data_IF_640171774102
#
_entry.id   IF_640171774102
#
_cell.length_a   1.000
_cell.length_b   1.000
_cell.length_c   1.000
_cell.angle_alpha   90.00
_cell.angle_beta   90.00
_cell.angle_gamma   90.00
#
_symmetry.space_group_name_H-M   'P 1'
#
loop_
_entity.id
_entity.type
_entity.pdbx_description
1 polymer ?
#
# COMPACT_ATOMS: atom_id res chain seq x y z
N UNK A 1 9.88 -32.35 -4.20
CA UNK A 1 11.55 -32.13 -3.80
C UNK A 1 11.07 -30.02 -3.36
N UNK A 2 10.70 -30.28 -2.35
CA UNK A 2 10.22 -28.59 -1.76
C UNK A 2 11.42 -27.76 -2.45
N UNK A 3 11.10 -26.94 -2.95
CA UNK A 3 12.20 -25.10 -3.13
C UNK A 3 11.57 -24.42 -2.68
N UNK A 4 11.90 -24.64 -1.55
CA UNK A 4 11.67 -23.85 -0.20
C UNK A 4 12.39 -21.73 -0.82
N UNK A 5 11.47 -21.31 -1.20
CA UNK A 5 11.07 -20.19 -1.61
C UNK A 5 13.13 -19.23 -0.87
N UNK A 6 13.92 -19.17 -2.01
CA UNK A 6 14.96 -19.06 -1.00
C UNK A 6 15.70 -17.33 -1.03
N UNK A 7 14.32 -16.62 -0.67
CA UNK A 7 14.80 -15.01 -0.35
C UNK A 7 13.69 -14.75 0.04
N UNK A 8 13.60 -13.35 1.12
CA UNK A 8 12.41 -12.37 1.88
C UNK A 8 11.33 -11.85 0.07
N UNK A 9 10.05 -11.92 0.10
CA UNK A 9 9.24 -11.81 -0.85
C UNK A 9 9.35 -10.91 -0.80
N UNK A 10 9.45 -10.17 -2.36
CA UNK A 10 9.21 -8.74 -2.57
C UNK A 10 7.75 -7.98 -2.17
N UNK A 11 7.66 -6.66 -2.27
CA UNK A 11 6.69 -5.42 -1.83
C UNK A 11 5.61 -6.30 -2.95
N UNK A 12 6.03 -6.78 -4.12
CA UNK A 12 4.82 -6.65 -5.05
C UNK A 12 4.26 -8.37 -4.95
N UNK A 13 5.12 -9.04 -4.59
CA UNK A 13 4.77 -10.67 -3.82
C UNK A 13 4.23 -10.69 -3.23
N UNK A 14 4.45 -9.76 -1.65
CA UNK A 14 3.38 -9.76 -0.72
C UNK A 14 2.02 -9.31 -0.88
N UNK A 15 2.29 -8.32 -1.48
CA UNK A 15 0.64 -7.26 -2.29
C UNK A 15 -0.59 -8.34 -3.13
N UNK A 16 0.41 -9.16 -4.03
CA UNK A 16 -0.67 -9.72 -4.57
C UNK A 16 -0.80 -10.95 -3.92
N UNK A 17 -0.11 -11.42 -2.67
CA UNK A 17 -0.82 -12.87 -1.89
C UNK A 17 -1.60 -12.35 -0.77
N UNK A 18 -1.64 -11.01 -0.38
CA UNK A 18 -2.44 -11.26 0.73
C UNK A 18 -3.54 -10.44 0.44
N UNK A 19 -3.55 -9.71 -0.73
CA UNK A 19 -4.54 -8.85 -0.87
C UNK A 19 -5.41 -8.64 -2.68
N UNK A 20 -4.34 -8.78 -3.82
CA UNK A 20 -4.75 -8.62 -5.45
C UNK A 20 -5.23 -10.36 -5.29
N UNK A 21 -4.92 -10.86 -5.16
CA UNK A 21 -5.46 -12.84 -5.31
C UNK A 21 -6.82 -12.62 -4.24
N UNK A 22 -6.66 -12.95 -3.40
CA UNK A 22 -7.90 -12.94 -2.40
C UNK A 22 -8.89 -11.51 -2.99
N UNK A 23 -8.82 -10.39 -3.42
CA UNK A 23 -9.47 -9.28 -4.22
C UNK A 23 -10.79 -9.99 -5.35
N UNK A 24 -9.09 -10.57 -6.35
CA UNK A 24 -9.74 -11.38 -7.51
C UNK A 24 -10.32 -12.24 -7.19
N UNK A 25 -10.52 -12.83 -6.34
CA UNK A 25 -11.39 -14.63 -6.30
C UNK A 25 -12.22 -13.81 -6.17
N UNK A 26 -12.73 -12.90 -4.60
CA UNK A 26 -14.06 -12.49 -4.50
C UNK A 26 -14.84 -11.36 -5.50
N UNK A 27 -14.07 -10.80 -6.29
CA UNK A 27 -14.77 -9.69 -6.75
C UNK A 27 -14.92 -9.93 -8.73
N UNK A 28 -13.91 -10.59 -8.94
CA UNK A 28 -13.87 -11.16 -10.55
C UNK A 28 -13.95 -12.22 -11.24
N UNK A 29 -13.00 -13.37 -10.51
CA UNK A 29 -13.25 -14.59 -11.28
C UNK A 29 -14.15 -15.33 -11.64
N UNK A 30 -15.50 -15.07 -11.06
CA UNK A 30 -16.82 -15.41 -11.20
C UNK A 30 -17.33 -15.09 -12.68
N UNK A 31 -16.26 -14.16 -13.33
CA UNK A 31 -17.06 -13.87 -14.89
C UNK A 31 -15.68 -13.83 -15.62
N UNK A 32 -14.69 -13.77 -14.97
CA UNK A 32 -12.88 -13.90 -15.52
C UNK A 32 -12.13 -15.28 -15.32
N UNK A 33 -12.57 -16.14 -14.97
CA UNK A 33 -11.82 -17.71 -13.79
C UNK A 33 -12.65 -18.90 -13.89
N UNK A 34 -13.73 -18.53 -13.08
CA UNK A 34 -14.14 -19.51 -12.45
C UNK A 34 -14.94 -20.78 -13.13
N UNK A 35 -15.08 -20.30 -14.65
CA UNK A 35 -15.95 -20.69 -15.56
C UNK A 35 -15.02 -21.08 -16.80
N UNK A 36 -13.78 -21.82 -17.14
CA UNK A 36 -13.35 -21.42 -18.26
C UNK A 36 -14.41 -21.16 -19.68
N UNK A 37 -15.36 -22.10 -19.72
CA UNK A 37 -16.09 -22.00 -20.83
C UNK A 37 -17.21 -20.54 -21.42
N UNK A 38 -17.18 -19.90 -19.97
CA UNK A 38 -17.90 -18.72 -19.92
C UNK A 38 -17.16 -17.00 -19.60
N UNK A 39 -15.83 -17.89 -19.58
CA UNK A 39 -14.95 -16.54 -19.47
C UNK A 39 -15.80 -15.14 -20.20
N UNK A 40 -15.95 -13.87 -19.50
CA UNK A 40 -16.09 -12.70 -20.39
C UNK A 40 -15.07 -12.51 -21.24
N UNK A 41 -15.76 -11.57 -22.02
CA UNK A 41 -14.65 -10.69 -23.00
C UNK A 41 -13.40 -10.96 -23.26
N UNK A 42 -13.25 -13.01 -23.24
CA UNK A 42 -12.38 -13.75 -23.63
C UNK A 42 -11.18 -13.02 -22.72
N UNK A 43 -11.41 -12.27 -21.44
CA UNK A 43 -9.88 -11.97 -20.60
C UNK A 43 -10.51 -13.39 -19.62
N UNK A 44 -9.16 -13.81 -19.18
CA UNK A 44 -8.98 -15.07 -18.46
C UNK A 44 -7.89 -14.60 -17.74
N UNK A 45 -8.25 -14.60 -16.61
CA UNK A 45 -7.66 -14.35 -15.04
C UNK A 45 -6.72 -15.02 -14.20
N UNK A 46 -6.76 -16.43 -14.99
CA UNK A 46 -6.62 -17.35 -13.64
C UNK A 46 -4.93 -17.92 -13.99
N UNK A 47 -4.02 -17.00 -15.01
CA UNK A 47 -2.75 -16.75 -14.73
C UNK A 47 -2.23 -15.48 -14.89
N UNK A 48 -1.35 -14.81 -14.77
CA UNK A 48 -0.19 -13.74 -15.11
C UNK A 48 0.10 -13.99 -17.02
N UNK A 49 -0.05 -15.06 -17.43
CA UNK A 49 0.00 -15.40 -18.68
C UNK A 49 -0.71 -14.69 -19.85
N UNK A 50 -2.09 -15.54 -19.18
CA UNK A 50 -3.20 -14.95 -19.33
C UNK A 50 -3.94 -13.65 -19.63
N UNK A 51 -3.88 -13.11 -18.22
CA UNK A 51 -4.04 -11.19 -18.13
C UNK A 51 -3.19 -11.00 -19.44
N UNK A 52 -1.86 -11.42 -19.22
CA UNK A 52 -0.89 -10.43 -20.14
C UNK A 52 -1.03 -10.41 -21.69
N UNK A 53 -1.87 -11.66 -22.27
CA UNK A 53 -2.33 -11.56 -23.26
C UNK A 53 -3.54 -10.88 -23.73
N UNK A 54 -4.11 -10.37 -22.88
CA UNK A 54 -5.88 -9.27 -22.55
C UNK A 54 -6.64 -10.40 -22.85
N UNK A 55 -7.75 -9.84 -23.39
CA UNK A 55 -9.14 -9.82 -23.74
C UNK A 55 -9.26 -9.41 -25.06
N UNK A 56 -10.66 -9.60 -25.74
CA UNK A 56 -11.47 -9.13 -26.72
C UNK A 56 -11.22 -7.63 -26.89
N UNK A 57 -11.24 -6.44 -26.31
CA UNK A 57 -11.27 -5.37 -26.21
C UNK A 57 -9.68 -4.55 -26.32
N UNK A 58 -9.21 -4.67 -25.30
CA UNK A 58 -8.19 -4.20 -24.78
C UNK A 58 -6.82 -4.67 -25.10
N UNK A 59 -7.11 -5.78 -25.77
CA UNK A 59 -5.80 -6.75 -25.96
C UNK A 59 -4.67 -7.12 -24.96
N UNK A 60 -3.35 -6.81 -25.03
CA UNK A 60 -2.51 -6.64 -24.21
C UNK A 60 -2.57 -5.36 -23.27
N UNK A 61 -3.37 -4.33 -23.47
CA UNK A 61 -3.26 -2.91 -22.94
C UNK A 61 -4.07 -3.21 -21.40
N UNK A 62 -4.80 -4.66 -21.21
CA UNK A 62 -5.63 -4.82 -19.67
C UNK A 62 -4.77 -4.84 -19.04
N UNK A 63 -2.99 -5.50 -19.03
CA UNK A 63 -2.30 -5.57 -18.22
C UNK A 63 -0.76 -5.19 -18.93
N UNK A 64 -0.84 -3.98 -18.41
CA UNK A 64 1.06 -3.31 -18.43
C UNK A 64 1.68 -3.51 -17.32
N UNK A 65 2.70 -4.60 -17.37
CA UNK A 65 3.68 -4.25 -16.12
C UNK A 65 4.66 -3.22 -15.85
N UNK A 66 4.65 -2.65 -14.67
CA UNK A 66 5.04 -1.29 -14.18
C UNK A 66 4.52 -0.37 -14.58
N UNK A 67 3.01 -0.09 -15.23
CA UNK A 67 2.46 1.05 -15.52
C UNK A 67 1.12 1.03 -15.51
N UNK A 68 0.62 0.88 -14.26
CA UNK A 68 -0.66 0.61 -12.96
C UNK A 68 -1.89 1.62 -13.85
N UNK A 69 -1.25 2.79 -13.82
CA UNK A 69 -2.67 3.97 -13.99
C UNK A 69 -2.81 3.87 -15.59
N UNK A 70 -2.45 3.12 -16.55
CA UNK A 70 -2.15 3.07 -17.93
C UNK A 70 -3.07 1.37 -18.28
N UNK A 71 -3.33 0.69 -17.48
CA UNK A 71 -3.51 -0.87 -17.49
C UNK A 71 -5.02 -0.66 -17.38
N UNK A 72 -5.78 -0.88 -18.38
CA UNK A 72 -7.26 -1.10 -18.79
C UNK A 72 -7.53 -1.91 -17.04
N UNK A 73 -6.96 -3.18 -16.59
CA UNK A 73 -7.46 -4.09 -15.16
C UNK A 73 -7.86 -2.80 -14.15
N UNK A 74 -7.08 -1.35 -14.13
CA UNK A 74 -6.96 -0.71 -13.04
C UNK A 74 -8.20 0.64 -13.46
N UNK A 75 -7.58 0.62 -14.53
CA UNK A 75 -8.60 1.90 -15.06
C UNK A 75 -10.32 1.89 -15.11
N UNK A 76 -10.78 0.35 -15.88
CA UNK A 76 -12.38 0.02 -15.50
C UNK A 76 -12.44 -0.48 -13.62
N UNK A 77 -11.60 -1.06 -12.89
CA UNK A 77 -11.87 -1.22 -11.50
C UNK A 77 -11.91 0.11 -11.17
N UNK A 78 -12.00 1.48 -11.21
CA UNK A 78 -12.29 2.20 -11.06
C UNK A 78 -13.38 3.28 -11.16
N UNK A 79 -13.83 2.47 -12.28
CA UNK A 79 -15.40 3.30 -13.00
C UNK A 79 -15.55 4.31 -13.57
N UNK A 80 -14.51 4.85 -13.88
CA UNK A 80 -14.37 6.10 -14.65
C UNK A 80 -14.84 6.15 -16.11
N UNK A 81 -14.49 5.11 -16.91
CA UNK A 81 -15.27 4.52 -18.39
C UNK A 81 -16.80 4.30 -17.87
N UNK A 82 -17.76 4.92 -18.71
CA UNK A 82 -18.84 4.34 -18.55
C UNK A 82 -19.11 3.44 -19.57
N UNK A 83 -20.24 2.17 -19.22
CA UNK A 83 -20.44 1.15 -19.96
C UNK A 83 -19.19 0.35 -19.67
N UNK A 84 -18.37 0.44 -18.86
CA UNK A 84 -17.28 -0.09 -19.21
C UNK A 84 -16.75 -0.92 -17.64
N UNK A 85 -17.47 -0.19 -16.95
CA UNK A 85 -17.27 -0.31 -15.50
C UNK A 85 -17.14 -1.99 -14.94
N UNK A 86 -15.89 -2.07 -13.74
CA UNK A 86 -15.79 -3.46 -13.56
C UNK A 86 -15.42 -3.19 -12.02
N UNK A 87 -16.12 -4.19 -10.80
CA UNK A 87 -16.76 -5.07 -11.35
C UNK A 87 -18.07 -4.23 -12.51
N UNK A 88 -19.76 -4.98 -12.58
CA UNK A 88 -20.44 -4.23 -13.53
C UNK A 88 -21.27 -3.92 -12.72
N UNK A 89 -21.69 -4.49 -11.47
CA UNK A 89 -22.65 -4.26 -10.22
C UNK A 89 -21.96 -3.09 -9.67
N UNK A 90 -23.19 -1.76 -9.09
CA UNK A 90 -22.60 -0.67 -8.33
C UNK A 90 -21.96 -1.08 -7.05
N UNK A 91 -23.01 -2.68 -6.41
CA UNK A 91 -22.63 -3.54 -5.22
C UNK A 91 -21.63 -4.15 -4.93
N UNK A 92 -20.91 -4.48 -5.85
CA UNK A 92 -19.62 -5.00 -5.86
C UNK A 92 -18.55 -4.18 -6.54
N UNK A 93 -18.89 -3.23 -6.43
CA UNK A 93 -17.55 -1.83 -6.44
C UNK A 93 -16.80 -2.05 -5.29
N UNK A 94 -15.40 -1.82 -6.37
CA UNK A 94 -14.32 -1.57 -5.46
C UNK A 94 -14.19 0.20 -4.70
N UNK A 95 -13.34 -0.04 -3.36
CA UNK A 95 -13.05 0.51 -2.91
C UNK A 95 -11.89 1.31 -3.56
N UNK A 96 -11.38 2.85 -3.12
CA UNK A 96 -10.28 3.02 -3.50
C UNK A 96 -8.55 2.56 -2.69
N UNK A 97 -8.82 2.08 -1.89
CA UNK A 97 -7.94 1.12 -1.08
C UNK A 97 -7.88 -0.37 -2.22
N UNK A 98 -8.71 -0.57 -2.40
CA UNK A 98 -8.73 -2.07 -3.39
C UNK A 98 -7.91 -1.67 -4.77
N UNK A 99 -8.86 -0.75 -5.19
CA UNK A 99 -8.38 0.01 -6.79
C UNK A 99 -6.54 0.13 -6.21
N UNK A 100 -6.29 0.97 -5.05
CA UNK A 100 -4.80 1.26 -5.31
C UNK A 100 -3.90 -0.17 -4.96
N UNK A 101 -4.85 -1.22 -4.59
CA UNK A 101 -3.83 -2.69 -4.57
C UNK A 101 -3.07 -2.82 -5.90
N UNK A 102 -4.71 -3.17 -6.41
CA UNK A 102 -4.33 -3.16 -8.17
C UNK A 102 -3.22 -2.46 -8.75
N UNK A 103 -3.12 -1.01 -8.93
CA UNK A 103 -2.68 -0.31 -9.60
C UNK A 103 -1.35 -0.61 -9.01
N UNK A 104 -0.68 -0.34 -7.72
CA UNK A 104 0.37 -0.66 -7.59
C UNK A 104 1.05 -1.80 -7.54
N UNK A 105 0.44 -3.32 -6.84
CA UNK A 105 1.03 -4.34 -7.65
C UNK A 105 1.44 -4.49 -9.29
N UNK A 106 0.35 -3.28 -10.33
CA UNK A 106 1.09 -3.62 -11.60
C UNK A 106 2.35 -2.87 -11.68
N UNK A 107 2.30 -1.53 -10.64
CA UNK A 107 3.53 -1.04 -10.49
C UNK A 107 4.91 -1.56 -10.37
N UNK A 108 4.22 -2.68 -9.35
CA UNK A 108 5.54 -3.36 -9.04
C UNK A 108 5.71 -4.91 -10.13
N UNK A 109 5.52 -4.66 -11.39
CA UNK A 109 5.34 -5.54 -12.01
C UNK A 109 4.63 -6.45 -12.48
N UNK A 110 3.25 -6.34 -11.91
CA UNK A 110 2.46 -7.65 -11.67
C UNK A 110 3.08 -8.43 -11.29
N UNK A 111 3.81 -9.15 -10.09
CA UNK A 111 4.55 -10.32 -9.96
C UNK A 111 3.22 -11.10 -9.77
N UNK A 112 3.61 -13.17 -10.38
CA UNK A 112 2.73 -14.01 -9.31
C UNK A 112 3.30 -15.54 -9.57
N UNK A 113 3.45 -14.78 -7.83
CA UNK A 113 3.67 -16.31 -6.87
C UNK A 113 3.49 -17.48 -7.59
N UNK A 114 4.13 -18.58 -7.40
CA UNK A 114 3.55 -19.88 -6.70
C UNK A 114 2.62 -20.34 -5.90
N UNK A 115 1.56 -21.28 -6.04
CA UNK A 115 0.15 -21.79 -4.89
C UNK A 115 1.15 -21.29 -3.81
N UNK A 116 2.40 -21.95 -3.87
CA UNK A 116 3.44 -22.50 -2.41
C UNK A 116 3.63 -21.49 -2.16
N UNK A 117 4.16 -20.39 -2.49
CA UNK A 117 4.53 -19.11 -2.13
C UNK A 117 3.71 -18.69 -1.65
N UNK A 118 2.25 -18.50 -2.08
CA UNK A 118 1.63 -17.76 -1.86
C UNK A 118 0.83 -17.97 -0.48
N UNK A 119 0.98 -19.30 -0.55
CA UNK A 119 0.26 -19.77 0.74
C UNK A 119 1.85 -19.24 2.02
N UNK A 120 2.78 -19.82 1.38
CA UNK A 120 3.54 -18.95 2.68
C UNK A 120 4.19 -17.82 3.09
N UNK A 121 3.29 -16.75 2.24
CA UNK A 121 3.27 -15.53 2.62
C UNK A 121 2.22 -15.48 3.28
N UNK A 122 1.35 -15.65 3.07
CA UNK A 122 0.07 -15.86 3.60
C UNK A 122 0.35 -16.33 5.32
N UNK A 123 0.77 -17.44 5.18
CA UNK A 123 0.94 -18.06 6.41
C UNK A 123 1.83 -16.70 7.48
N UNK A 124 3.16 -16.58 6.71
CA UNK A 124 3.90 -15.65 7.40
C UNK A 124 3.72 -14.39 7.66
N UNK A 125 2.43 -13.31 6.61
CA UNK A 125 2.57 -12.11 6.86
C UNK A 125 0.63 -11.96 7.24
N UNK A 126 -0.05 -12.99 7.09
CA UNK A 126 -1.37 -12.62 7.71
C UNK A 126 -1.66 -11.69 8.70
N UNK A 127 -0.87 -11.76 9.49
CA UNK A 127 -1.04 -10.84 10.92
C UNK A 127 -0.31 -9.92 10.82
N UNK A 128 -0.41 -8.90 9.66
CA UNK A 128 0.72 -7.87 10.02
C UNK A 128 2.19 -8.42 9.62
N UNK A 129 2.79 -7.42 8.94
CA UNK A 129 4.64 -7.58 9.00
C UNK A 129 5.26 -7.72 10.35
N UNK A 130 5.79 -8.78 10.51
CA UNK A 130 7.00 -9.08 11.74
C UNK A 130 7.72 -7.82 11.59
N UNK A 131 7.67 -6.86 12.24
CA UNK A 131 8.60 -5.70 12.25
C UNK A 131 9.49 -6.22 13.41
N UNK A 132 11.09 -6.88 12.70
CA UNK A 132 12.15 -7.54 13.54
C UNK A 132 12.55 -6.14 14.26
N UNK A 133 12.13 -5.94 16.01
CA UNK A 133 12.50 -5.20 16.90
C UNK A 133 14.15 -4.84 16.70
N UNK A 134 15.00 -6.17 16.26
CA UNK A 134 16.52 -5.77 15.99
C UNK A 134 17.12 -4.86 14.94
N UNK A 135 16.14 -4.73 14.06
CA UNK A 135 16.40 -3.61 13.22
C UNK A 135 15.90 -2.01 12.94
N UNK A 136 14.91 -1.89 13.67
CA UNK A 136 14.58 -0.87 14.78
C UNK A 136 15.87 -0.27 15.30
N UNK A 137 16.78 -1.08 16.12
CA UNK A 137 18.07 -1.42 16.63
C UNK A 137 19.15 -0.97 15.50
N UNK A 138 19.38 -0.31 14.48
CA UNK A 138 20.16 0.05 13.32
C UNK A 138 21.51 0.11 14.40
N UNK A 139 22.64 0.00 14.15
CA UNK A 139 24.04 0.12 14.70
C UNK A 139 23.96 1.66 14.87
N UNK A 140 23.61 2.26 13.85
CA UNK A 140 23.35 3.80 14.31
C UNK A 140 22.69 4.15 15.38
N UNK A 141 21.53 3.16 15.48
CA UNK A 141 20.57 3.15 16.80
C UNK A 141 21.60 2.73 18.02
N UNK A 142 21.82 2.10 17.72
CA UNK A 142 22.58 1.15 19.07
C UNK A 142 23.64 2.12 19.64
N UNK A 143 24.42 2.50 18.49
CA UNK A 143 25.89 3.61 18.89
C UNK A 143 24.91 5.02 19.12
N UNK A 144 23.95 5.35 19.22
CA UNK A 144 23.88 6.48 19.37
C UNK A 144 24.57 6.92 20.91
N UNK A 145 25.55 7.92 20.81
CA UNK A 145 26.09 8.33 21.76
C UNK A 145 25.46 9.95 21.81
N UNK A 146 24.59 9.98 22.53
CA UNK A 146 23.85 10.95 23.18
C UNK A 146 24.67 11.91 24.03
N UNK A 147 25.02 13.19 23.50
CA UNK A 147 25.94 14.16 24.62
C UNK A 147 24.99 14.68 25.77
N UNK A 148 24.61 14.33 26.75
CA UNK A 148 23.52 14.80 27.68
C UNK A 148 23.57 16.33 27.71
N UNK A 149 24.66 17.19 27.69
CA UNK A 149 24.50 18.84 27.09
C UNK A 149 23.81 19.46 25.26
N UNK A 150 23.70 17.96 24.68
CA UNK A 150 22.85 18.69 23.67
C UNK A 150 21.69 18.18 23.79
N UNK A 151 21.08 17.43 24.58
CA UNK A 151 19.54 16.78 25.03
C UNK A 151 18.68 17.71 25.71
N UNK A 152 17.52 18.74 25.16
CA UNK A 152 17.01 19.34 25.64
C UNK A 152 16.57 19.21 26.98
N UNK A 153 15.79 17.93 27.14
CA UNK A 153 15.31 17.08 28.16
C UNK A 153 16.55 16.92 29.75
N UNK A 154 17.06 17.06 29.16
CA UNK A 154 18.46 17.25 30.51
C UNK A 154 18.66 18.09 31.07
N UNK A 155 18.64 19.35 30.22
CA UNK A 155 19.71 20.71 30.39
C UNK A 155 17.96 20.98 31.64
N UNK A 156 19.18 22.17 32.49
CA UNK A 156 18.64 22.51 33.77
C UNK A 156 17.19 23.46 33.39
N UNK A 157 16.01 23.27 33.81
CA UNK A 157 15.20 24.47 33.31
C UNK A 157 15.23 25.90 33.58
N UNK A 158 15.35 26.73 32.11
CA UNK A 158 15.80 28.10 32.23
C UNK A 158 13.93 28.57 32.41
N UNK A 159 14.06 29.03 33.82
CA UNK A 159 12.98 29.96 34.41
C UNK A 159 13.02 31.15 33.72
N UNK A 160 11.89 31.46 32.91
CA UNK A 160 11.84 32.75 31.85
C UNK A 160 10.88 33.39 32.79
N UNK A 161 10.80 34.81 33.49
CA UNK A 161 9.93 35.78 33.86
C UNK A 161 8.62 36.01 33.07
N UNK A 162 7.71 35.43 33.10
CA UNK A 162 6.20 35.92 32.56
C UNK A 162 6.01 36.87 32.93
N UNK A 163 5.70 38.23 31.96
CA UNK A 163 5.35 39.69 32.42
C UNK A 163 3.60 38.77 33.51
N UNK A 164 4.12 40.06 34.42
CA UNK A 164 2.69 39.48 34.98
C UNK A 164 1.20 39.80 34.78
N UNK A 165 -0.18 39.21 34.74
CA UNK A 165 -1.45 39.20 34.40
C UNK A 165 -1.57 38.48 32.64
N UNK A 166 -0.48 37.87 32.65
CA UNK A 166 -0.33 36.58 31.16
C UNK A 166 -0.44 35.91 31.52
N UNK A 167 -1.23 34.67 31.14
CA UNK A 167 -1.31 33.20 31.25
C UNK A 167 0.40 32.58 30.51
N UNK A 168 1.12 32.04 31.57
CA UNK A 168 2.35 31.19 30.56
C UNK A 168 2.04 30.92 29.42
N UNK A 169 1.24 30.22 29.48
CA UNK A 169 1.28 28.49 28.25
C UNK A 169 1.08 29.94 27.17
N UNK A 170 -0.12 30.77 27.33
CA UNK A 170 -0.24 31.76 26.10
C UNK A 170 0.68 32.71 25.44
N UNK A 171 1.99 32.76 26.74
CA UNK A 171 2.76 34.01 26.11
C UNK A 171 3.93 33.05 25.88
N UNK A 172 4.04 31.94 26.23
CA UNK A 172 5.34 31.21 25.45
C UNK A 172 4.82 30.78 24.10
N UNK A 173 3.32 30.29 23.67
CA UNK A 173 2.89 30.40 22.71
C UNK A 173 3.09 30.88 21.51
N UNK A 174 2.56 32.67 21.85
CA UNK A 174 2.74 33.50 21.33
C UNK A 174 3.58 33.25 20.79
N UNK A 175 5.12 33.65 21.33
CA UNK A 175 6.08 34.08 21.26
C UNK A 175 6.90 33.08 20.13
N UNK A 176 6.37 31.27 20.37
CA UNK A 176 6.60 30.84 19.77
C UNK A 176 5.98 31.15 17.83
N UNK A 177 4.84 31.46 17.92
CA UNK A 177 3.91 31.70 16.56
C UNK A 177 4.73 32.42 15.84
N UNK A 178 5.04 33.89 16.83
CA UNK A 178 5.81 35.00 16.26
C UNK A 178 7.09 35.11 16.06
N UNK A 179 8.21 33.79 15.99
CA UNK A 179 9.46 33.30 15.32
C UNK A 179 9.02 33.15 14.34
N UNK A 180 7.66 32.38 13.66
CA UNK A 180 7.37 32.04 12.47
C UNK A 180 6.40 32.45 11.63
N UNK A 181 5.97 33.66 12.31
CA UNK A 181 4.86 35.01 11.51
C UNK A 181 3.48 34.64 11.40
N UNK A 182 3.19 33.95 12.20
CA UNK A 182 1.82 33.12 12.37
C UNK A 182 1.08 33.70 13.56
N UNK A 183 -0.43 33.90 13.89
CA UNK A 183 -1.27 34.32 14.85
C UNK A 183 -2.31 33.29 15.17
N UNK A 184 -2.89 33.42 16.51
CA UNK A 184 -3.95 32.85 16.76
C UNK A 184 -4.72 31.99 15.84
N UNK A 185 -5.02 30.63 15.84
CA UNK A 185 -6.69 30.81 14.19
C UNK A 185 -7.78 31.26 15.16
N UNK A 186 -8.66 32.29 14.08
CA UNK A 186 -9.74 33.17 14.47
C UNK A 186 -10.67 32.10 15.79
#
# INVERSE_FOLDING_TARGET
>A
ANSAYSGEPTIGEKLFSLHVKPLFAEKCMACHGDKPEKIKSDFDMRSRESMLRGGEIFEDEVLIPGQGEKSYLYILSTRVEEDLEMPPKETDQLTDKETGWIRDWINYGAPWPSDQQIADIQEEYAEGEKVVTSKALSEDWQNRRYETEKLWAYRPLKVEKVPAGINPVDWFVNRKLKEFDLDYAP
#
